data_IF_146939470918
#
_entry.id   IF_146939470918
#
_cell.length_a   1.000
_cell.length_b   1.000
_cell.length_c   1.000
_cell.angle_alpha   90.00
_cell.angle_beta   90.00
_cell.angle_gamma   90.00
#
_symmetry.space_group_name_H-M   'P 1'
#
loop_
_entity.id
_entity.type
_entity.pdbx_description
1 polymer ?
#
# COMPACT_ATOMS: atom_id res chain seq x y z
N UNK A 1 -37.80 -44.27 -0.87
CA UNK A 1 -38.09 -43.34 -1.74
C UNK A 1 -37.38 -41.79 -1.48
N UNK A 2 -36.07 -41.80 -2.78
CA UNK A 2 -35.39 -41.17 -2.07
C UNK A 2 -35.39 -40.10 -3.83
N UNK A 3 -35.71 -38.63 -3.43
CA UNK A 3 -35.68 -37.98 -4.56
C UNK A 3 -34.39 -37.01 -5.08
N UNK A 4 -34.27 -37.15 -6.42
CA UNK A 4 -33.59 -36.65 -6.88
C UNK A 4 -32.82 -35.42 -6.99
N UNK A 5 -32.04 -34.39 -6.25
CA UNK A 5 -31.93 -33.05 -6.77
C UNK A 5 -32.02 -32.46 -7.95
N UNK A 6 -32.57 -32.17 -8.35
CA UNK A 6 -32.65 -31.22 -9.89
C UNK A 6 -31.75 -30.27 -10.27
N UNK A 7 -31.08 -30.34 -11.00
CA UNK A 7 -30.04 -29.68 -11.50
C UNK A 7 -30.24 -28.31 -11.72
N UNK A 8 -31.34 -27.71 -11.56
CA UNK A 8 -31.50 -26.49 -11.90
C UNK A 8 -31.04 -25.53 -10.95
N UNK A 9 -31.02 -25.98 -9.33
CA UNK A 9 -30.81 -25.91 -8.32
C UNK A 9 -28.82 -25.49 -8.30
N UNK A 10 -28.01 -25.76 -8.72
CA UNK A 10 -26.81 -26.21 -9.03
C UNK A 10 -26.24 -24.82 -9.88
N UNK A 11 -27.08 -24.17 -10.63
CA UNK A 11 -27.04 -23.49 -11.75
C UNK A 11 -27.03 -21.84 -10.87
N UNK A 12 -27.88 -21.53 -10.20
CA UNK A 12 -28.49 -19.94 -9.38
C UNK A 12 -27.09 -20.21 -8.24
N UNK A 13 -26.51 -21.67 -7.76
CA UNK A 13 -25.36 -21.44 -6.77
C UNK A 13 -24.01 -20.52 -7.57
N UNK A 14 -23.89 -20.79 -9.09
CA UNK A 14 -22.84 -20.88 -9.16
C UNK A 14 -22.54 -18.77 -9.54
N UNK A 15 -23.95 -18.32 -9.95
CA UNK A 15 -24.26 -17.02 -10.06
C UNK A 15 -23.67 -16.38 -9.03
N UNK A 16 -23.39 -16.89 -7.78
CA UNK A 16 -23.10 -15.84 -7.19
C UNK A 16 -21.34 -16.25 -6.40
N UNK A 17 -20.63 -16.64 -7.47
CA UNK A 17 -19.18 -16.53 -7.09
C UNK A 17 -18.72 -15.49 -8.19
N UNK A 18 -18.07 -14.61 -7.90
CA UNK A 18 -17.53 -13.77 -8.83
C UNK A 18 -16.90 -13.95 -9.80
N UNK A 19 -17.09 -13.18 -10.94
CA UNK A 19 -16.96 -13.46 -12.26
C UNK A 19 -15.27 -13.22 -12.81
N UNK A 20 -14.82 -14.38 -13.24
CA UNK A 20 -13.34 -14.76 -13.50
C UNK A 20 -12.26 -13.45 -14.03
N UNK A 21 -13.44 -12.50 -15.47
CA UNK A 21 -12.70 -10.97 -15.58
C UNK A 21 -12.73 -9.99 -14.12
N UNK A 22 -13.68 -10.29 -13.10
CA UNK A 22 -13.60 -9.20 -12.32
C UNK A 22 -12.24 -9.56 -11.55
N UNK A 23 -12.01 -10.94 -10.77
CA UNK A 23 -11.00 -11.67 -10.43
C UNK A 23 -9.37 -11.09 -10.76
N UNK A 24 -9.68 -10.91 -12.05
CA UNK A 24 -8.69 -11.11 -13.10
C UNK A 24 -8.42 -9.25 -12.54
N UNK A 25 -9.42 -8.27 -12.85
CA UNK A 25 -8.71 -7.09 -12.26
C UNK A 25 -8.70 -6.54 -11.20
N UNK A 26 -9.40 -7.38 -10.10
CA UNK A 26 -8.64 -7.42 -8.75
C UNK A 26 -6.93 -7.53 -8.75
N UNK A 27 -6.90 -8.71 -9.45
CA UNK A 27 -6.01 -8.84 -9.29
C UNK A 27 -4.53 -8.20 -9.89
N UNK A 28 -4.80 -7.11 -10.78
CA UNK A 28 -3.96 -6.44 -11.57
C UNK A 28 -3.90 -5.50 -10.78
N UNK A 29 -5.08 -4.88 -10.25
CA UNK A 29 -5.11 -3.58 -9.39
C UNK A 29 -4.40 -4.04 -8.20
N UNK A 30 -4.25 -4.93 -7.54
CA UNK A 30 -3.69 -5.27 -6.30
C UNK A 30 -2.00 -5.58 -7.08
N UNK A 31 -1.51 -6.35 -7.76
CA UNK A 31 -0.26 -6.12 -8.53
C UNK A 31 0.51 -4.56 -8.86
N UNK A 32 -0.56 -3.23 -9.04
CA UNK A 32 0.13 -2.37 -8.97
C UNK A 32 0.21 -1.69 -8.15
N UNK A 33 -0.04 -1.74 -6.64
CA UNK A 33 0.13 -1.49 -5.71
C UNK A 33 1.61 -1.60 -4.92
N UNK A 34 2.19 -2.71 -5.57
CA UNK A 34 3.02 -3.71 -4.95
C UNK A 34 4.44 -2.86 -5.74
N UNK A 35 5.32 -2.69 -5.36
CA UNK A 35 6.76 -2.66 -5.72
C UNK A 35 7.38 -3.30 -7.44
N UNK A 36 7.28 -2.48 -8.44
CA UNK A 36 7.73 -2.82 -9.66
C UNK A 36 8.89 -3.60 -9.64
N UNK A 37 9.13 -4.95 -9.98
CA UNK A 37 9.88 -5.60 -10.16
C UNK A 37 10.02 -6.31 -11.14
N UNK A 38 11.88 -6.28 -11.52
CA UNK A 38 12.15 -6.96 -12.68
C UNK A 38 11.01 -8.30 -12.83
N UNK A 39 10.55 -7.87 -14.25
CA UNK A 39 9.86 -9.38 -15.26
C UNK A 39 10.75 -10.82 -14.76
N UNK A 40 11.55 -10.75 -14.42
CA UNK A 40 12.59 -11.92 -14.69
C UNK A 40 12.35 -13.17 -13.81
N UNK A 41 11.66 -12.66 -12.52
CA UNK A 41 11.06 -13.53 -11.49
C UNK A 41 10.23 -13.45 -10.75
N UNK A 42 8.55 -13.92 -10.79
CA UNK A 42 7.99 -13.29 -9.87
C UNK A 42 8.02 -14.02 -8.37
N UNK A 43 7.85 -13.16 -7.77
CA UNK A 43 7.60 -12.91 -6.38
C UNK A 43 6.95 -13.92 -5.59
N UNK A 44 7.61 -14.95 -4.71
CA UNK A 44 6.91 -15.90 -4.20
C UNK A 44 5.64 -15.29 -3.40
N UNK A 45 5.37 -13.91 -3.17
CA UNK A 45 4.53 -12.73 -2.78
C UNK A 45 3.06 -12.82 -3.58
N UNK A 46 3.59 -13.30 -5.05
CA UNK A 46 2.87 -12.77 -6.47
C UNK A 46 2.70 -13.99 -6.84
N UNK A 47 2.88 -15.02 -6.20
CA UNK A 47 2.51 -16.85 -6.25
C UNK A 47 1.35 -16.76 -5.15
N UNK A 48 1.48 -16.66 -4.08
CA UNK A 48 0.29 -16.55 -2.49
C UNK A 48 -0.64 -15.60 -3.01
N UNK A 49 -0.25 -14.73 -3.44
CA UNK A 49 -1.58 -13.82 -3.77
C UNK A 49 -2.40 -14.54 -4.55
N UNK A 50 -1.66 -14.97 -6.41
CA UNK A 50 -2.70 -15.70 -7.13
C UNK A 50 -3.50 -16.85 -6.93
N UNK A 51 -2.74 -17.74 -5.83
CA UNK A 51 -3.32 -18.97 -5.25
C UNK A 51 -4.56 -18.29 -4.50
N UNK A 52 -4.46 -17.61 -3.42
CA UNK A 52 -5.56 -17.54 -2.75
C UNK A 52 -6.56 -17.20 -3.92
N UNK A 53 -6.52 -16.31 -4.63
CA UNK A 53 -7.80 -15.55 -5.34
C UNK A 53 -8.35 -17.04 -6.23
N UNK A 54 -6.96 -17.73 -6.60
CA UNK A 54 -7.49 -19.09 -7.31
C UNK A 54 -8.52 -19.78 -6.33
N UNK A 55 -7.66 -20.11 -5.20
CA UNK A 55 -8.55 -21.12 -4.44
C UNK A 55 -9.97 -20.10 -3.56
N UNK A 56 -10.18 -19.54 -3.84
CA UNK A 56 -11.18 -18.78 -2.91
C UNK A 56 -12.04 -17.84 -3.49
N UNK A 57 -12.96 -17.88 -4.59
CA UNK A 57 -13.74 -17.19 -5.46
C UNK A 57 -15.53 -17.25 -4.71
N UNK A 58 -15.22 -17.28 -3.36
CA UNK A 58 -16.57 -16.66 -2.59
C UNK A 58 -16.79 -15.67 -2.59
N UNK A 59 -18.35 -14.64 -3.26
CA UNK A 59 -18.57 -13.46 -2.95
C UNK A 59 -17.63 -12.91 -1.73
N UNK A 60 -17.66 -13.39 -1.11
CA UNK A 60 -17.41 -12.26 0.80
C UNK A 60 -16.00 -12.46 0.95
N UNK A 61 -14.86 -13.02 0.21
CA UNK A 61 -13.85 -12.84 0.65
C UNK A 61 -13.46 -12.12 -1.18
N UNK A 62 -13.99 -11.93 -2.09
CA UNK A 62 -13.83 -10.90 -2.78
C UNK A 62 -13.86 -9.49 -2.51
N UNK A 63 -14.99 -8.92 -2.28
CA UNK A 63 -15.58 -8.02 -1.26
C UNK A 63 -14.31 -7.77 -0.23
N UNK A 64 -13.77 -8.58 0.66
CA UNK A 64 -12.71 -8.20 1.31
C UNK A 64 -11.90 -8.24 0.88
N UNK A 65 -11.35 -8.66 -0.46
CA UNK A 65 -9.97 -8.22 -1.38
C UNK A 65 -10.17 -6.71 -1.74
N UNK A 66 -11.30 -6.86 -2.38
CA UNK A 66 -12.01 -5.41 -2.65
C UNK A 66 -11.17 -4.34 -1.71
N UNK A 67 -11.75 -4.35 -0.30
CA UNK A 67 -11.79 -3.58 0.79
C UNK A 67 -10.18 -2.92 1.39
N UNK A 68 -9.03 -4.80 1.08
CA UNK A 68 -8.15 -4.24 1.03
C UNK A 68 -7.14 -3.50 0.23
N UNK A 69 -7.59 -3.49 -1.20
CA UNK A 69 -6.70 -3.08 -1.94
C UNK A 69 -7.41 -1.30 -2.16
N UNK A 70 -8.48 -0.61 -1.96
CA UNK A 70 -8.85 0.57 -1.17
C UNK A 70 -7.90 0.87 -0.33
N UNK A 71 -7.29 0.33 0.84
CA UNK A 71 -7.22 0.72 2.14
C UNK A 71 -5.38 0.57 1.53
N UNK A 72 -4.92 0.02 0.88
CA UNK A 72 -3.53 -0.19 0.65
C UNK A 72 -3.33 1.43 -0.45
N UNK A 73 -4.81 1.60 -0.94
CA UNK A 73 -4.54 3.05 -1.91
C UNK A 73 -4.46 4.04 -1.03
N UNK A 74 -5.08 4.02 0.17
CA UNK A 74 -5.32 5.31 0.97
C UNK A 74 -4.56 5.22 1.77
N UNK A 75 -3.36 4.09 1.70
CA UNK A 75 -2.12 4.13 2.87
C UNK A 75 -0.66 4.92 2.34
N UNK A 76 -0.67 4.82 1.08
CA UNK A 76 0.15 5.52 -0.01
C UNK A 76 -0.11 6.88 -0.36
N UNK A 77 -1.30 7.18 -0.51
CA UNK A 77 -2.10 8.36 -0.24
C UNK A 77 -1.95 9.19 0.91
N UNK A 78 -2.08 8.34 1.98
CA UNK A 78 -1.99 9.00 3.71
C UNK A 78 -0.02 9.36 3.33
N UNK A 79 0.86 8.04 3.11
CA UNK A 79 1.97 8.59 2.91
C UNK A 79 3.01 9.52 2.63
N UNK A 80 2.04 10.43 1.12
CA UNK A 80 2.18 11.23 0.02
C UNK A 80 1.95 12.27 0.41
N UNK A 81 0.74 12.60 1.25
CA UNK A 81 0.12 13.49 1.61
C UNK A 81 0.97 14.28 3.50
N UNK A 82 1.19 13.23 4.00
CA UNK A 82 1.71 13.41 5.28
C UNK A 82 3.59 13.71 4.68
N UNK A 83 4.15 13.28 3.55
CA UNK A 83 5.20 13.98 3.07
C UNK A 83 5.31 15.26 3.00
N UNK A 84 4.51 15.65 2.38
CA UNK A 84 3.74 17.14 1.40
C UNK A 84 3.83 18.04 2.58
N UNK A 85 3.06 17.43 3.54
CA UNK A 85 2.56 18.56 5.01
C UNK A 85 3.03 18.71 6.11
N UNK A 86 3.73 17.65 5.88
CA UNK A 86 4.92 17.52 7.49
C UNK A 86 6.02 17.11 7.19
N UNK A 87 7.10 18.25 6.46
CA UNK A 87 8.43 17.87 5.72
C UNK A 87 9.37 17.82 7.02
N UNK A 88 9.14 18.40 8.16
CA UNK A 88 9.78 18.46 9.24
C UNK A 88 9.64 17.86 10.22
N UNK A 89 8.96 16.59 9.84
CA UNK A 89 8.43 15.46 10.62
C UNK A 89 9.60 14.60 11.45
N UNK A 90 10.87 14.35 10.31
CA UNK A 90 12.17 13.54 10.23
C UNK A 90 12.86 14.55 10.74
N UNK A 91 12.88 15.46 11.20
CA UNK A 91 14.02 16.57 11.93
C UNK A 91 13.85 16.83 13.16
N UNK A 92 14.71 16.07 13.94
CA UNK A 92 14.83 16.19 15.45
C UNK A 92 14.44 17.79 16.43
N UNK A 93 13.83 17.87 17.18
CA UNK A 93 13.73 19.24 17.74
C UNK A 93 14.45 20.17 17.60
N UNK A 94 15.85 19.57 18.43
CA UNK A 94 17.35 20.30 18.13
C UNK A 94 17.85 20.86 17.14
N UNK A 95 17.54 19.85 15.86
CA UNK A 95 18.01 20.52 14.93
C UNK A 95 17.13 21.88 14.22
N UNK A 96 16.29 21.77 14.25
CA UNK A 96 15.32 22.85 14.31
C UNK A 96 15.49 23.79 15.07
N UNK A 97 16.11 24.03 16.57
CA UNK A 97 16.34 24.96 17.03
C UNK A 97 17.60 25.72 16.67
N UNK A 98 18.91 24.51 16.49
CA UNK A 98 19.96 24.95 15.69
C UNK A 98 19.85 25.88 14.29
N UNK A 99 18.52 25.31 13.24
CA UNK A 99 18.49 25.83 12.16
C UNK A 99 18.12 27.85 12.49
N UNK A 100 17.08 27.32 13.02
CA UNK A 100 16.59 28.78 13.51
C UNK A 100 17.40 29.87 14.22
N UNK A 101 18.06 29.44 15.37
CA UNK A 101 19.09 30.36 15.58
C UNK A 101 19.80 30.55 14.60
N UNK A 102 20.63 29.69 13.85
CA UNK A 102 21.47 30.23 12.69
C UNK A 102 20.97 31.09 11.93
N UNK A 103 19.46 30.93 11.52
CA UNK A 103 18.50 32.00 10.55
C UNK A 103 18.22 33.54 11.21
N UNK A 104 18.11 33.47 12.69
CA UNK A 104 18.06 34.87 13.36
C UNK A 104 20.15 35.23 14.21
N UNK A 105 20.69 35.09 13.52
CA UNK A 105 22.17 34.99 13.81
C UNK A 105 22.78 34.86 15.45
N UNK A 106 21.80 33.83 15.84
CA UNK A 106 22.09 33.62 17.53
C UNK A 106 22.55 32.66 18.01
N UNK A 107 23.15 31.83 16.63
CA UNK A 107 24.26 30.94 16.61
C UNK A 107 25.42 31.24 15.00
N UNK A 108 26.53 31.51 15.88
CA UNK A 108 27.52 32.19 15.23
C UNK A 108 28.14 30.95 14.38
N UNK A 109 28.30 30.68 13.14
CA UNK A 109 29.39 29.65 12.35
C UNK A 109 30.71 29.99 13.08
N UNK A 110 31.21 28.64 13.29
CA UNK A 110 33.07 27.94 13.99
C UNK A 110 33.83 28.97 13.02
N UNK A 111 33.52 29.01 11.89
CA UNK A 111 34.15 29.76 11.02
C UNK A 111 34.83 31.12 11.35
N UNK A 112 33.57 31.88 11.65
CA UNK A 112 33.47 33.26 12.63
C UNK A 112 34.57 33.11 13.62
N UNK A 113 34.36 32.14 15.22
CA UNK A 113 34.78 31.84 15.89
C UNK A 113 36.06 31.32 16.17
N UNK A 114 37.13 31.25 14.83
CA UNK A 114 38.37 30.69 14.73
C UNK A 114 38.75 31.81 13.95
N UNK A 115 38.25 33.22 13.67
CA UNK A 115 38.87 34.51 13.46
C UNK A 115 39.49 35.49 14.33
N UNK A 116 39.63 35.00 15.21
CA UNK A 116 40.41 35.69 16.48
C UNK A 116 41.94 34.80 17.24
N UNK A 117 42.87 34.62 16.09
CA UNK A 117 44.47 34.49 16.68
C UNK A 117 45.21 35.63 16.17
N UNK A 118 45.37 36.08 16.74
CA UNK A 118 46.58 37.20 16.71
C UNK A 118 47.81 36.77 17.71
#
# INVERSE_FOLDING_TARGET
MSTPITSSQLILHQAMAASPSHLRSLYRSLLRELPHRPLSTPSPIQQRIRNSISSNSAPMQVEEAEQYIQYVKAQRMYATLLERYNPGMSMDEEEKVRLTARRVGMDLPEEWRAGKKN
#
